data_IF_075388799215
#
_entry.id   IF_075388799215
#
_cell.length_a   1.000
_cell.length_b   1.000
_cell.length_c   1.000
_cell.angle_alpha   90.00
_cell.angle_beta   90.00
_cell.angle_gamma   90.00
#
_symmetry.space_group_name_H-M   'P 1'
#
loop_
_entity.id
_entity.type
_entity.pdbx_description
1 polymer ?
#
# COMPACT_ATOMS: atom_id res chain seq x y z
N UNK A 1 8.49 -8.98 9.22
CA UNK A 1 7.60 -8.09 9.14
C UNK A 1 7.40 -7.00 8.61
N UNK A 2 6.65 -6.20 7.98
CA UNK A 2 6.64 -4.70 7.39
C UNK A 2 6.42 -4.14 8.88
N UNK A 3 7.32 -2.86 8.46
CA UNK A 3 7.09 -1.89 9.51
C UNK A 3 6.78 -1.10 9.38
N UNK A 4 5.83 0.32 9.88
CA UNK A 4 5.04 1.57 10.05
C UNK A 4 5.90 2.79 8.94
N UNK A 5 7.67 2.43 9.21
CA UNK A 5 8.28 3.46 8.24
C UNK A 5 8.09 2.69 6.80
N UNK A 6 8.71 1.32 6.84
CA UNK A 6 8.62 0.59 5.45
C UNK A 6 7.02 0.71 4.50
N UNK A 7 5.70 0.81 5.33
CA UNK A 7 4.57 0.99 5.04
C UNK A 7 4.16 2.64 4.53
N UNK A 8 5.23 3.65 5.19
CA UNK A 8 5.04 5.05 4.74
C UNK A 8 5.76 4.96 3.15
N UNK A 9 6.55 4.56 2.55
CA UNK A 9 7.50 4.48 2.11
C UNK A 9 7.09 3.87 0.91
N UNK A 10 5.78 2.55 0.78
CA UNK A 10 5.16 2.58 0.10
C UNK A 10 4.16 2.68 -0.78
N UNK A 11 3.45 3.67 0.49
CA UNK A 11 2.06 4.21 0.58
C UNK A 11 2.71 5.62 -0.11
N UNK A 12 3.65 6.58 -0.24
CA UNK A 12 4.38 7.67 -0.59
C UNK A 12 4.55 7.24 -2.22
N UNK A 13 4.69 6.38 -2.68
CA UNK A 13 5.02 5.55 -3.91
C UNK A 13 3.40 5.48 -4.33
N UNK A 14 2.52 4.77 -3.98
CA UNK A 14 1.34 4.55 -4.43
C UNK A 14 0.67 5.81 -4.91
N UNK A 15 0.55 6.39 -4.16
CA UNK A 15 0.01 8.02 -3.99
C UNK A 15 0.39 8.73 -4.81
N UNK A 16 1.38 8.79 -5.25
CA UNK A 16 1.88 9.58 -6.66
C UNK A 16 1.58 8.67 -7.40
N UNK A 17 1.40 8.12 -7.67
CA UNK A 17 1.16 6.98 -8.81
C UNK A 17 -0.31 6.92 -9.01
N UNK A 18 -1.18 7.10 -7.95
CA UNK A 18 -2.71 7.10 -8.26
C UNK A 18 -3.06 8.30 -8.71
N UNK A 19 -2.53 9.44 -7.49
CA UNK A 19 -2.30 11.29 -8.46
C UNK A 19 -2.39 11.28 -9.45
N UNK A 20 -1.05 10.50 -10.58
CA UNK A 20 -0.84 10.40 -11.70
C UNK A 20 -1.81 10.28 -12.46
N UNK A 21 -2.74 8.82 -12.21
CA UNK A 21 -3.66 8.19 -13.14
C UNK A 21 -5.07 8.40 -12.73
N UNK A 22 -5.39 8.90 -11.63
CA UNK A 22 -6.66 8.89 -11.58
C UNK A 22 -7.03 10.27 -10.66
N UNK A 23 -5.96 11.27 -10.45
CA UNK A 23 -6.35 13.04 -10.10
C UNK A 23 -6.52 12.81 -8.67
N UNK A 24 -7.57 13.22 -7.73
CA UNK A 24 -7.45 13.67 -6.36
C UNK A 24 -7.00 12.48 -5.42
N UNK A 25 -6.59 12.35 -4.81
CA UNK A 25 -6.05 10.74 -4.00
C UNK A 25 -5.33 11.14 -2.82
N UNK A 26 -5.61 11.05 -1.30
CA UNK A 26 -5.23 10.84 -0.20
C UNK A 26 -5.47 9.80 0.72
N UNK A 27 -4.81 9.45 1.71
CA UNK A 27 -5.74 8.82 2.92
C UNK A 27 -5.62 10.09 3.77
N UNK A 28 -6.73 9.26 4.85
CA UNK A 28 -7.76 9.85 5.95
C UNK A 28 -7.20 9.31 7.14
N UNK A 29 -6.94 7.71 6.86
CA UNK A 29 -7.03 7.10 8.14
C UNK A 29 -5.85 6.05 7.68
N UNK A 30 -5.05 5.89 8.78
CA UNK A 30 -4.02 4.25 9.18
C UNK A 30 -4.29 4.27 10.21
N UNK A 31 -4.85 2.90 10.33
CA UNK A 31 -4.66 2.01 11.41
C UNK A 31 -3.91 0.62 11.69
N UNK A 32 -2.81 0.45 12.73
CA UNK A 32 -2.12 -0.52 12.81
C UNK A 32 -3.03 -1.70 14.01
N UNK A 33 -2.68 -3.28 13.50
CA UNK A 33 -3.37 -3.81 14.48
C UNK A 33 -1.77 -4.91 14.64
N UNK A 34 -1.79 -5.57 15.26
CA UNK A 34 -0.72 -7.09 15.62
C UNK A 34 -0.47 -7.53 13.85
N UNK A 35 -1.34 -7.79 13.18
CA UNK A 35 -0.64 -8.74 12.02
C UNK A 35 -0.85 -8.15 10.72
N UNK A 36 -1.97 -6.74 10.49
CA UNK A 36 -1.99 -5.78 9.47
C UNK A 36 -2.25 -4.28 9.68
N UNK A 37 -2.05 -3.50 8.56
CA UNK A 37 -2.30 -2.33 8.72
C UNK A 37 -3.94 -2.23 7.99
N UNK A 38 -4.63 -1.62 8.47
CA UNK A 38 -5.79 -0.76 7.86
C UNK A 38 -5.61 0.58 6.85
N UNK A 39 -5.75 0.78 5.91
CA UNK A 39 -5.59 2.11 5.02
C UNK A 39 -7.30 2.44 4.74
N UNK A 40 -7.30 3.62 5.33
CA UNK A 40 -8.63 4.25 4.25
C UNK A 40 -8.02 5.63 3.21
N UNK A 41 -8.56 5.63 2.12
CA UNK A 41 -8.11 6.68 1.42
C UNK A 41 -9.58 7.08 0.67
N UNK A 42 -9.24 8.14 -0.10
CA UNK A 42 -10.23 9.02 -1.31
C UNK A 42 -9.19 8.58 -2.58
N UNK A 43 -9.43 7.98 -3.62
CA UNK A 43 -9.20 7.88 -5.01
C UNK A 43 -10.32 8.02 -6.03
N UNK A 44 -10.29 9.76 -6.71
CA UNK A 44 -10.82 10.41 -7.23
C UNK A 44 -12.76 10.28 -6.61
N UNK A 45 -12.72 10.90 -5.72
CA UNK A 45 -14.06 10.79 -5.18
C UNK A 45 -14.36 9.50 -4.55
N UNK A 46 -13.53 8.41 -4.79
CA UNK A 46 -14.27 6.63 -4.07
C UNK A 46 -13.29 6.69 -3.08
N UNK A 47 -14.81 6.20 -2.11
CA UNK A 47 -13.83 5.56 -0.87
C UNK A 47 -13.17 4.56 -1.44
N UNK A 48 -11.84 4.10 -0.84
CA UNK A 48 -10.81 2.78 -1.02
C UNK A 48 -10.07 2.33 0.57
N UNK A 49 -10.69 1.20 0.48
CA UNK A 49 -10.08 0.81 1.43
C UNK A 49 -9.04 -0.40 1.53
N UNK A 50 -7.91 -0.53 2.47
CA UNK A 50 -6.73 -1.30 1.73
C UNK A 50 -6.34 -2.28 3.20
N UNK A 51 -5.97 -3.81 3.15
CA UNK A 51 -5.52 -3.87 4.60
C UNK A 51 -4.18 -4.76 3.67
N UNK A 52 -2.92 -4.29 4.21
CA UNK A 52 -1.83 -4.89 4.44
C UNK A 52 -1.13 -6.05 5.23
N UNK A 53 -0.91 -6.82 4.77
CA UNK A 53 -0.47 -8.38 6.01
C UNK A 53 1.05 -7.73 6.10
N UNK A 54 1.31 -8.06 7.45
CA UNK A 54 2.79 -7.67 7.85
C UNK A 54 3.63 -8.43 7.45
N UNK A 55 3.49 -10.38 8.13
CA UNK A 55 3.99 -10.74 7.72
C UNK A 55 4.43 -11.58 6.69
N UNK A 56 3.37 -11.19 5.33
CA UNK A 56 3.66 -11.61 3.86
C UNK A 56 3.23 -10.40 2.89
N UNK A 57 3.81 -10.66 2.13
CA UNK A 57 3.65 -10.00 1.06
C UNK A 57 1.97 -10.16 -0.14
N UNK A 58 1.28 -9.16 1.17
CA UNK A 58 -0.51 -9.75 0.66
C UNK A 58 -0.84 -8.62 1.30
N UNK A 59 -2.18 -8.24 0.37
CA UNK A 59 -2.57 -6.88 0.58
C UNK A 59 -4.27 -7.45 0.15
N UNK A 60 -5.24 -6.75 0.49
CA UNK A 60 -6.75 -6.84 0.20
C UNK A 60 -7.57 -5.36 -0.07
N UNK A 61 -7.90 -4.90 -1.52
CA UNK A 61 -8.52 -3.61 -2.12
C UNK A 61 -9.97 -3.80 -1.60
N UNK A 62 -10.58 -2.58 -1.25
CA UNK A 62 -12.01 -2.98 -1.58
C UNK A 62 -12.50 -1.35 -1.72
N UNK A 63 -12.69 -1.05 -3.09
CA UNK A 63 -13.43 -0.09 -3.69
C UNK A 63 -15.07 0.02 -4.24
N UNK A 64 -15.96 -0.22 -3.47
CA UNK A 64 -16.76 -0.02 -3.67
C UNK A 64 -17.70 -1.20 -4.90
N UNK A 65 -18.27 -0.54 -5.83
CA UNK A 65 -18.59 -1.30 -7.11
C UNK A 65 -17.32 -1.20 -8.06
N UNK A 66 -16.27 -0.77 -8.02
CA UNK A 66 -14.97 -0.45 -8.84
C UNK A 66 -14.32 -1.57 -9.16
N UNK A 67 -14.44 -2.38 -9.33
CA UNK A 67 -13.60 -3.78 -9.73
C UNK A 67 -12.33 -3.46 -9.97
N UNK A 68 -12.51 -2.77 -11.57
CA UNK A 68 -10.95 -2.41 -11.77
C UNK A 68 -10.01 -1.97 -11.36
N UNK A 69 -10.71 -0.41 -10.43
CA UNK A 69 -9.88 0.01 -9.27
C UNK A 69 -9.28 -0.77 -7.98
N UNK A 70 -10.14 -1.55 -7.83
CA UNK A 70 -9.88 -2.26 -6.69
C UNK A 70 -8.57 -3.69 -7.26
N UNK A 71 -8.38 -3.89 -8.56
CA UNK A 71 -7.55 -4.86 -9.40
C UNK A 71 -6.03 -4.06 -9.38
N UNK A 72 -6.51 -2.66 -9.86
CA UNK A 72 -5.17 -1.96 -10.20
C UNK A 72 -4.60 -1.08 -8.75
N UNK A 73 -5.69 -1.10 -7.75
CA UNK A 73 -4.81 -0.69 -6.85
C UNK A 73 -3.82 -1.81 -5.71
N UNK A 74 -4.73 -2.76 -5.98
CA UNK A 74 -4.03 -3.98 -5.72
C UNK A 74 -2.55 -4.44 -6.21
N UNK A 75 -2.49 -4.53 -7.51
CA UNK A 75 -1.22 -4.95 -8.25
C UNK A 75 -0.29 -3.29 -7.85
N UNK A 76 -0.54 -2.40 -8.18
CA UNK A 76 0.42 -1.30 -7.63
C UNK A 76 0.89 -1.47 -6.34
N UNK A 77 0.23 -2.16 -5.39
CA UNK A 77 0.66 -1.72 -4.27
C UNK A 77 1.66 -3.25 -3.68
N UNK A 78 1.08 -3.97 -4.31
CA UNK A 78 2.10 -5.51 -4.44
C UNK A 78 3.18 -5.11 -4.75
N UNK A 79 3.82 -4.24 -5.92
CA UNK A 79 4.90 -4.04 -6.13
C UNK A 79 5.60 -2.96 -5.91
N UNK A 80 5.24 -2.17 -5.14
CA UNK A 80 5.71 -1.43 -3.99
C UNK A 80 6.05 -2.30 -2.98
N UNK A 81 5.53 -2.75 -2.65
CA UNK A 81 5.60 -4.19 -1.10
C UNK A 81 6.92 -4.79 -1.85
N UNK A 82 7.01 -5.70 -3.01
CA UNK A 82 8.21 -6.09 -3.29
C UNK A 82 9.26 -5.25 -3.35
N UNK A 83 9.06 -4.49 -3.87
CA UNK A 83 10.46 -3.36 -4.18
C UNK A 83 10.85 -3.55 -2.73
N UNK A 84 10.06 -3.00 -1.86
CA UNK A 84 10.14 -2.42 0.05
C UNK A 84 10.71 -3.88 0.30
N UNK A 85 10.76 -4.90 0.57
CA UNK A 85 11.14 -5.95 0.90
C UNK A 85 12.84 -6.61 0.06
N UNK A 86 12.82 -6.04 -1.16
CA UNK A 86 13.87 -6.13 -1.89
C UNK A 86 15.33 -5.71 -1.33
N UNK A 87 14.96 -4.19 -0.91
CA UNK A 87 15.71 -2.88 -0.10
C UNK A 87 16.13 -3.52 0.77
N UNK A 88 14.86 -3.85 1.88
CA UNK A 88 15.28 -4.31 3.15
C UNK A 88 16.55 -5.48 3.21
N UNK A 89 16.15 -6.26 1.93
CA UNK A 89 17.24 -7.76 1.70
C UNK A 89 18.45 -6.98 1.71
N UNK A 90 18.94 -6.13 0.67
CA UNK A 90 20.45 -5.62 0.72
C UNK A 90 20.79 -5.06 1.78
N UNK A 91 20.05 -4.10 2.43
CA UNK A 91 20.44 -3.38 3.58
C UNK A 91 20.96 -4.59 4.37
N UNK A 92 20.64 -5.60 4.75
CA UNK A 92 20.96 -6.65 5.69
C UNK A 92 21.91 -7.32 5.32
N UNK A 93 21.78 -7.22 3.93
CA UNK A 93 23.18 -8.31 3.14
C UNK A 93 24.51 -7.65 3.58
N UNK A 94 24.30 -5.96 2.69
CA UNK A 94 25.43 -5.01 3.37
C UNK A 94 25.69 -4.93 4.51
N UNK A 95 25.17 -5.05 5.41
CA UNK A 95 25.14 -4.91 7.41
C UNK A 95 26.32 -6.29 7.61
N UNK A 96 26.51 -7.14 7.04
CA UNK A 96 26.92 -8.21 7.64
C UNK A 96 28.92 -8.60 6.59
#
# INVERSE_FOLDING_TARGET
>A
MLSLPRLINILERLLKELRRKYGETYIYRIKEYKSKFKINMIVDKNRVKIIVYKDKVKARVYAGNLRGLEISIRRMLIREYNKEMRLKQREREESI
#
